data_IF_216378142722
#
_entry.id   IF_216378142722
#
_cell.length_a   1.000
_cell.length_b   1.000
_cell.length_c   1.000
_cell.angle_alpha   90.00
_cell.angle_beta   90.00
_cell.angle_gamma   90.00
#
_symmetry.space_group_name_H-M   'P 1'
#
loop_
_entity.id
_entity.type
_entity.pdbx_description
1 polymer ?
#
# COMPACT_ATOMS: atom_id res chain seq x y z
N UNK A 1 -35.83 -58.66 -82.88
CA UNK A 1 -36.04 -57.36 -82.45
C UNK A 1 -35.78 -57.54 -80.78
N UNK A 2 -35.02 -56.99 -79.78
CA UNK A 2 -35.26 -56.49 -78.64
C UNK A 2 -36.49 -55.66 -78.22
N UNK A 3 -36.94 -55.73 -77.21
CA UNK A 3 -37.92 -55.00 -77.03
C UNK A 3 -37.66 -53.78 -76.11
N UNK A 4 -38.73 -52.45 -76.14
CA UNK A 4 -38.10 -50.85 -76.01
C UNK A 4 -37.24 -50.78 -74.21
N UNK A 5 -36.62 -50.86 -74.01
CA UNK A 5 -35.74 -50.26 -73.01
C UNK A 5 -37.07 -49.73 -72.08
N UNK A 6 -37.07 -50.18 -70.77
CA UNK A 6 -38.12 -50.03 -69.62
C UNK A 6 -37.95 -48.17 -69.13
N UNK A 7 -38.93 -47.74 -68.94
CA UNK A 7 -38.62 -46.01 -68.47
C UNK A 7 -37.72 -45.93 -67.20
N UNK A 8 -37.14 -44.46 -67.14
CA UNK A 8 -36.18 -44.78 -65.68
C UNK A 8 -37.20 -44.58 -64.52
N UNK A 9 -36.98 -45.54 -63.79
CA UNK A 9 -37.84 -45.50 -62.49
C UNK A 9 -37.38 -44.32 -62.01
N UNK A 10 -38.58 -43.81 -60.62
CA UNK A 10 -39.23 -42.91 -59.90
C UNK A 10 -37.70 -42.18 -59.10
N UNK A 11 -36.82 -41.06 -59.23
CA UNK A 11 -36.44 -40.80 -57.78
C UNK A 11 -36.93 -40.91 -56.57
N UNK A 12 -35.78 -41.51 -56.17
CA UNK A 12 -36.35 -41.93 -54.41
C UNK A 12 -36.51 -40.85 -53.75
N UNK A 13 -37.02 -41.08 -52.57
CA UNK A 13 -37.50 -39.82 -51.47
C UNK A 13 -36.36 -39.06 -50.92
N UNK A 14 -36.60 -37.93 -50.50
CA UNK A 14 -35.75 -37.17 -49.71
C UNK A 14 -35.58 -37.70 -48.65
N UNK A 15 -34.33 -37.62 -48.60
CA UNK A 15 -33.64 -38.56 -46.59
C UNK A 15 -34.80 -37.67 -45.69
N UNK A 16 -34.54 -38.14 -44.45
CA UNK A 16 -34.97 -37.62 -43.23
C UNK A 16 -34.26 -36.42 -42.72
N UNK A 17 -34.61 -35.35 -41.85
CA UNK A 17 -33.77 -34.47 -41.62
C UNK A 17 -33.09 -35.06 -40.30
N UNK A 18 -31.84 -34.53 -40.29
CA UNK A 18 -31.20 -35.10 -39.09
C UNK A 18 -31.32 -34.20 -37.53
N UNK A 19 -30.90 -34.87 -36.72
CA UNK A 19 -30.80 -35.26 -35.26
C UNK A 19 -30.40 -33.39 -35.11
N UNK A 20 -31.16 -33.14 -33.85
CA UNK A 20 -30.67 -31.86 -33.04
C UNK A 20 -29.21 -32.03 -32.56
N UNK A 21 -28.49 -30.60 -32.65
CA UNK A 21 -27.07 -30.79 -32.00
C UNK A 21 -27.36 -31.38 -30.49
N UNK A 22 -25.94 -30.74 -30.08
CA UNK A 22 -26.32 -30.91 -28.56
C UNK A 22 -26.78 -29.56 -28.19
N UNK A 23 -27.42 -29.14 -27.29
CA UNK A 23 -27.50 -28.02 -26.06
C UNK A 23 -25.95 -27.28 -25.70
N UNK A 24 -25.50 -25.91 -26.13
CA UNK A 24 -24.78 -24.81 -25.16
C UNK A 24 -25.05 -24.78 -23.63
N UNK A 25 -24.07 -25.20 -22.87
CA UNK A 25 -24.13 -25.49 -21.74
C UNK A 25 -22.90 -24.37 -20.78
N UNK A 26 -23.46 -24.05 -20.01
CA UNK A 26 -22.64 -22.78 -19.04
C UNK A 26 -21.75 -24.31 -18.07
N UNK A 27 -20.61 -24.08 -17.52
CA UNK A 27 -19.74 -24.36 -16.58
C UNK A 27 -19.92 -23.15 -15.28
N UNK A 28 -19.41 -23.64 -13.85
CA UNK A 28 -19.74 -22.31 -13.10
C UNK A 28 -18.60 -21.26 -13.40
N UNK A 29 -19.16 -19.94 -13.19
CA UNK A 29 -18.14 -19.06 -13.31
C UNK A 29 -17.68 -18.60 -12.37
N UNK A 30 -16.36 -18.08 -12.57
CA UNK A 30 -15.31 -17.51 -10.93
C UNK A 30 -15.20 -15.87 -11.13
N UNK A 31 -15.20 -15.79 -9.76
CA UNK A 31 -14.83 -14.47 -9.81
C UNK A 31 -13.50 -14.62 -8.63
N UNK A 32 -12.59 -13.69 -8.91
CA UNK A 32 -11.16 -13.40 -7.83
C UNK A 32 -11.15 -11.63 -8.32
N UNK A 33 -10.21 -11.34 -6.76
CA UNK A 33 -10.08 -9.92 -6.62
C UNK A 33 -8.51 -10.05 -5.95
N UNK A 34 -7.37 -9.46 -6.69
CA UNK A 34 -6.27 -9.44 -6.45
C UNK A 34 -6.08 -7.50 -5.59
N UNK A 35 -5.16 -7.60 -4.81
CA UNK A 35 -5.03 -6.34 -4.22
C UNK A 35 -3.84 -5.75 -5.14
N UNK A 36 -3.33 -4.63 -5.65
CA UNK A 36 -2.78 -4.34 -6.70
C UNK A 36 -2.20 -2.90 -5.36
N UNK A 37 -0.68 -2.58 -5.70
CA UNK A 37 -0.15 -1.46 -5.20
C UNK A 37 -0.72 -0.10 -5.03
N UNK A 38 -0.39 0.61 -4.43
CA UNK A 38 -1.28 1.85 -4.48
C UNK A 38 -0.50 3.09 -5.60
N UNK A 39 -1.49 3.57 -5.96
CA UNK A 39 -1.32 4.42 -7.23
C UNK A 39 -1.49 3.40 -8.92
N UNK A 40 -1.52 2.22 -8.44
CA UNK A 40 -1.36 0.90 -9.86
C UNK A 40 -2.83 1.44 -10.25
N UNK A 41 -3.26 1.17 -12.06
CA UNK A 41 -4.22 1.23 -12.62
C UNK A 41 -5.03 0.26 -11.95
N UNK A 42 -6.02 -0.01 -12.13
CA UNK A 42 -7.18 -0.53 -11.77
C UNK A 42 -7.46 -1.96 -12.87
N UNK A 43 -7.48 -2.98 -13.03
CA UNK A 43 -7.51 -3.92 -13.51
C UNK A 43 -8.92 -4.77 -13.65
N UNK A 44 -9.68 -4.91 -14.96
CA UNK A 44 -10.50 -5.62 -15.56
C UNK A 44 -10.31 -7.33 -16.10
N UNK A 45 -10.09 -8.48 -15.90
CA UNK A 45 -10.02 -8.98 -16.87
C UNK A 45 -10.82 -10.47 -17.24
N UNK A 46 -11.61 -10.82 -18.10
CA UNK A 46 -12.41 -12.20 -18.34
C UNK A 46 -11.72 -13.72 -19.18
N UNK A 47 -11.48 -14.34 -18.77
CA UNK A 47 -11.08 -15.05 -19.45
C UNK A 47 -12.14 -16.35 -19.68
N UNK A 48 -12.25 -16.87 -20.84
CA UNK A 48 -13.14 -18.26 -21.20
C UNK A 48 -12.28 -19.68 -21.29
N UNK A 49 -13.01 -21.13 -20.65
CA UNK A 49 -12.64 -21.87 -20.86
C UNK A 49 -13.58 -22.65 -20.86
N UNK A 50 -13.03 -24.17 -20.56
CA UNK A 50 -14.42 -25.13 -20.89
C UNK A 50 -14.57 -25.73 -22.12
N UNK A 51 -15.39 -26.21 -22.46
CA UNK A 51 -16.16 -27.41 -23.47
C UNK A 51 -17.34 -26.15 -23.97
N UNK A 52 -17.91 -26.55 -25.27
CA UNK A 52 -18.98 -25.76 -25.72
C UNK A 52 -20.11 -26.10 -24.90
N UNK A 53 -20.01 -26.92 -24.72
CA UNK A 53 -21.46 -27.33 -23.54
C UNK A 53 -21.27 -27.29 -22.37
N UNK A 54 -20.41 -26.53 -21.65
CA UNK A 54 -19.47 -26.31 -20.30
C UNK A 54 -18.81 -24.93 -20.10
N UNK A 55 -19.19 -23.91 -21.03
CA UNK A 55 -18.44 -22.93 -21.12
C UNK A 55 -18.30 -22.12 -19.64
N UNK A 56 -17.13 -21.83 -19.26
CA UNK A 56 -16.78 -21.27 -17.65
C UNK A 56 -16.15 -19.86 -18.28
N UNK A 57 -16.86 -18.77 -17.49
CA UNK A 57 -15.95 -17.44 -17.90
C UNK A 57 -15.52 -17.13 -16.23
N UNK A 58 -13.83 -16.59 -16.41
CA UNK A 58 -13.26 -15.95 -14.91
C UNK A 58 -13.33 -14.88 -15.28
N UNK A 59 -13.90 -14.25 -14.05
CA UNK A 59 -13.77 -12.68 -14.12
C UNK A 59 -12.38 -12.75 -13.25
N UNK A 60 -11.65 -11.70 -12.93
CA UNK A 60 -10.23 -11.18 -12.20
C UNK A 60 -10.52 -9.66 -12.17
N UNK A 61 -10.32 -9.38 -10.87
CA UNK A 61 -10.19 -7.68 -10.86
C UNK A 61 -8.82 -7.65 -9.53
N UNK A 62 -8.69 -6.47 -10.32
CA UNK A 62 -7.10 -5.50 -9.69
C UNK A 62 -7.83 -4.56 -8.99
N UNK A 63 -7.77 -4.35 -7.80
CA UNK A 63 -7.89 -3.53 -7.05
C UNK A 63 -6.65 -2.79 -6.46
N UNK A 64 -6.44 -1.62 -6.65
CA UNK A 64 -5.73 -0.73 -5.99
C UNK A 64 -5.42 -0.45 -4.55
N UNK A 65 -4.72 -0.48 -3.76
CA UNK A 65 -4.76 -0.02 -2.34
C UNK A 65 -5.06 1.39 -2.14
N UNK A 66 -5.97 2.12 -1.13
CA UNK A 66 -6.08 3.41 -1.34
C UNK A 66 -4.41 4.28 -0.96
N UNK A 67 -4.80 5.72 -0.62
CA UNK A 67 -4.24 6.24 -0.47
C UNK A 67 -3.14 5.85 0.82
N UNK A 68 -2.14 6.46 1.23
CA UNK A 68 -1.64 6.88 2.57
C UNK A 68 -2.45 7.58 3.36
N UNK A 69 -3.00 6.89 4.49
CA UNK A 69 -2.95 8.76 5.27
C UNK A 69 -2.49 9.82 5.24
N UNK A 70 -3.06 10.94 5.83
CA UNK A 70 -1.88 12.09 6.10
C UNK A 70 -0.80 11.26 7.46
N UNK A 71 0.53 12.37 7.25
CA UNK A 71 0.71 11.81 8.55
C UNK A 71 0.38 12.76 10.06
N UNK A 72 0.24 12.47 10.40
CA UNK A 72 -0.35 13.05 12.35
C UNK A 72 0.39 13.97 12.19
N UNK A 73 -0.37 14.97 13.11
CA UNK A 73 0.51 16.36 13.70
C UNK A 73 1.68 16.40 14.58
N UNK A 74 2.19 17.56 14.43
CA UNK A 74 3.63 16.97 15.01
C UNK A 74 3.07 17.51 16.78
N UNK A 75 3.91 16.89 17.35
CA UNK A 75 3.40 16.91 18.99
C UNK A 75 3.09 18.36 19.63
N UNK A 76 3.06 18.38 20.66
CA UNK A 76 3.15 19.62 21.45
C UNK A 76 4.32 19.45 21.91
N UNK A 77 4.77 20.77 21.83
CA UNK A 77 6.53 21.13 22.56
C UNK A 77 6.17 20.93 23.95
N UNK A 78 7.66 20.46 24.54
CA UNK A 78 7.62 20.18 25.86
C UNK A 78 7.66 21.01 26.51
N UNK A 79 7.40 20.86 27.99
CA UNK A 79 7.15 22.19 28.90
C UNK A 79 8.72 22.23 29.25
N UNK A 80 8.70 24.17 28.95
CA UNK A 80 9.66 24.43 29.76
C UNK A 80 10.79 23.84 31.00
N UNK A 81 11.79 23.54 31.07
CA UNK A 81 12.66 23.47 32.00
C UNK A 81 12.10 23.89 33.03
N UNK A 82 12.91 23.93 34.49
CA UNK A 82 13.24 24.42 35.79
C UNK A 82 14.11 25.34 35.53
N UNK A 83 13.60 26.97 36.21
CA UNK A 83 14.48 27.70 36.19
C UNK A 83 16.01 27.24 36.45
N UNK A 84 16.74 27.63 36.81
CA UNK A 84 18.26 27.19 36.89
C UNK A 84 18.14 27.85 38.86
N UNK A 85 18.98 27.50 39.25
CA UNK A 85 18.95 27.89 41.43
C UNK A 85 19.82 29.19 40.99
N UNK A 86 19.19 30.07 41.36
CA UNK A 86 19.79 31.23 41.84
C UNK A 86 20.50 31.41 42.30
N UNK A 87 22.18 31.94 41.90
CA UNK A 87 23.52 32.42 42.70
C UNK A 87 23.07 32.90 44.30
N UNK A 88 24.12 32.02 45.09
CA UNK A 88 23.82 32.35 46.59
C UNK A 88 25.09 32.91 46.82
N UNK A 89 25.18 34.58 47.50
CA UNK A 89 26.13 35.69 47.43
C UNK A 89 27.20 35.04 48.22
N UNK A 90 28.22 34.87 48.24
CA UNK A 90 29.43 34.33 49.08
C UNK A 90 29.59 32.61 48.92
N UNK A 91 28.84 31.73 48.22
CA UNK A 91 29.04 30.65 47.89
C UNK A 91 29.48 30.42 46.43
N UNK A 92 28.75 31.15 45.84
CA UNK A 92 28.36 30.99 44.20
C UNK A 92 29.53 32.01 43.17
N UNK A 93 30.03 32.98 43.84
CA UNK A 93 30.49 34.15 43.07
C UNK A 93 32.00 34.27 43.62
N UNK A 94 32.19 33.75 44.50
CA UNK A 94 33.31 33.70 45.06
C UNK A 94 33.99 32.81 45.92
N UNK A 95 34.82 31.37 45.32
CA UNK A 95 35.58 30.58 46.20
C UNK A 95 36.01 30.84 47.12
N UNK A 96 36.89 30.04 48.06
CA UNK A 96 38.01 30.36 50.01
C UNK A 96 38.87 30.76 48.94
N UNK A 97 39.21 29.71 48.03
CA UNK A 97 40.69 30.38 47.46
C UNK A 97 40.46 32.11 46.44
N UNK A 98 39.50 32.31 45.76
CA UNK A 98 39.06 33.39 45.49
C UNK A 98 39.60 34.38 46.28
N UNK A 99 38.78 34.17 47.63
CA UNK A 99 38.37 34.99 48.58
C UNK A 99 39.68 35.59 49.96
N UNK A 100 40.51 34.16 49.48
CA UNK A 100 42.13 33.95 50.07
C UNK A 100 42.85 34.75 49.35
N UNK A 101 42.54 34.91 47.66
CA UNK A 101 43.84 35.53 47.01
C UNK A 101 43.35 37.11 47.30
N UNK A 102 41.86 37.22 46.98
CA UNK A 102 41.74 38.98 47.66
C UNK A 102 42.17 39.33 48.90
N UNK A 103 42.40 38.46 49.71
CA UNK A 103 43.25 39.16 51.08
C UNK A 103 44.30 38.96 50.90
N UNK A 104 44.92 38.33 50.52
CA UNK A 104 46.15 38.72 50.31
C UNK A 104 46.52 39.91 49.38
N UNK A 105 46.06 39.96 48.36
CA UNK A 105 46.45 41.74 47.72
C UNK A 105 46.00 42.24 48.35
N UNK A 106 45.01 42.44 48.88
CA UNK A 106 44.69 44.00 49.92
C UNK A 106 46.12 44.01 51.41
N UNK A 107 45.85 42.86 51.89
CA UNK A 107 47.01 42.42 52.55
C UNK A 107 48.34 43.14 52.24
N UNK A 108 48.83 42.44 51.01
CA UNK A 108 50.21 42.92 50.29
C UNK A 108 49.98 44.91 50.16
N UNK A 109 48.63 45.30 49.42
CA UNK A 109 48.96 46.47 49.03
C UNK A 109 48.93 47.26 50.49
N UNK A 110 48.37 47.02 51.39
CA UNK A 110 48.43 47.78 52.84
C UNK A 110 49.50 47.44 53.55
N UNK A 111 50.26 46.54 53.62
CA UNK A 111 51.69 46.43 54.11
C UNK A 111 52.81 46.87 53.06
N UNK A 112 52.64 46.55 51.59
CA UNK A 112 53.99 47.40 51.34
C UNK A 112 53.73 49.12 50.69
N UNK A 113 52.66 49.69 51.33
CA UNK A 113 52.30 51.15 50.89
C UNK A 113 52.31 51.77 50.37
N UNK A 114 51.88 51.54 49.17
CA UNK A 114 52.27 51.80 47.83
C UNK A 114 50.25 52.59 47.66
N UNK A 115 50.34 53.81 48.57
CA UNK A 115 48.88 53.93 48.26
C UNK A 115 49.32 56.16 48.18
#
# INVERSE_FOLDING_TARGET
>A
AQGPQGDIGATGAKGDKGDTGAAAGFGTPTAAVAALAAGATPTVQVSVSGANTAKVFSFSFGIPKGDKGDKGDKGETGATGAAGAAPVRGTDYWTAADIATIKSYVDTAILNGTW
#
